data_IF_018404998201
#
_entry.id   IF_018404998201
#
_cell.length_a   1.000
_cell.length_b   1.000
_cell.length_c   1.000
_cell.angle_alpha   90.00
_cell.angle_beta   90.00
_cell.angle_gamma   90.00
#
_symmetry.space_group_name_H-M   'P 1'
#
loop_
_entity.id
_entity.type
_entity.pdbx_description
1 polymer ?
#
# COMPACT_ATOMS: atom_id res chain seq x y z
N UNK A 1 -31.62 10.71 4.38
CA UNK A 1 -29.90 11.29 3.95
C UNK A 1 -28.68 10.58 4.02
N UNK A 2 -28.40 10.61 3.00
CA UNK A 2 -27.40 9.54 2.58
C UNK A 2 -26.05 10.13 3.29
N UNK A 3 -25.47 10.23 3.74
CA UNK A 3 -23.60 10.82 4.08
C UNK A 3 -23.14 10.93 3.36
N UNK A 4 -22.63 12.34 3.11
CA UNK A 4 -21.87 12.71 1.63
C UNK A 4 -20.34 11.66 1.85
N UNK A 5 -19.61 11.57 3.05
CA UNK A 5 -18.82 10.58 3.71
C UNK A 5 -18.70 9.59 3.39
N UNK A 6 -19.93 8.87 3.43
CA UNK A 6 -20.24 7.22 3.04
C UNK A 6 -19.50 7.17 1.33
N UNK A 7 -19.89 8.11 0.09
CA UNK A 7 -19.41 8.38 -1.38
C UNK A 7 -18.16 8.35 -0.96
N UNK A 8 -17.42 8.78 -0.38
CA UNK A 8 -15.60 9.33 -0.25
C UNK A 8 -15.16 7.95 -0.53
N UNK A 9 -15.00 6.89 -1.79
CA UNK A 9 -13.95 5.91 -1.52
C UNK A 9 -12.46 6.76 -1.49
N UNK A 10 -11.89 6.93 -0.62
CA UNK A 10 -10.31 7.52 -0.22
C UNK A 10 -9.60 6.36 -0.29
N UNK A 11 -10.37 4.92 -0.47
CA UNK A 11 -9.43 3.81 -0.82
C UNK A 11 -8.65 2.97 0.59
N UNK A 12 -8.79 3.95 1.41
CA UNK A 12 -8.46 3.40 2.59
C UNK A 12 -9.69 2.10 3.32
N UNK A 13 -10.55 2.22 3.12
CA UNK A 13 -11.40 1.72 3.71
C UNK A 13 -12.53 0.59 2.52
N UNK A 14 -12.38 -0.88 2.49
CA UNK A 14 -12.83 -1.62 1.80
C UNK A 14 -14.56 -1.94 2.58
N UNK A 15 -14.76 -1.60 3.28
CA UNK A 15 -15.78 -2.36 4.12
C UNK A 15 -17.02 -1.37 4.41
N UNK A 16 -18.26 -1.71 4.02
CA UNK A 16 -19.36 -1.34 4.16
C UNK A 16 -20.35 -2.07 4.75
N UNK A 17 -21.62 -1.32 5.62
CA UNK A 17 -22.78 -1.95 6.15
C UNK A 17 -23.18 -2.26 5.33
N UNK A 18 -23.84 -3.48 5.32
CA UNK A 18 -25.22 -4.20 4.05
C UNK A 18 -26.69 -3.59 4.06
N UNK A 19 -26.69 -3.31 2.98
CA UNK A 19 -27.87 -2.07 2.79
C UNK A 19 -29.36 -2.67 3.76
N UNK A 20 -29.58 -4.44 3.09
CA UNK A 20 -30.97 -4.61 3.68
C UNK A 20 -30.56 -5.23 5.03
N UNK A 21 -29.17 -5.80 5.31
CA UNK A 21 -29.36 -6.16 6.80
C UNK A 21 -28.41 -5.56 7.38
N UNK A 22 -28.44 -5.10 8.94
CA UNK A 22 -27.59 -4.16 9.42
C UNK A 22 -26.31 -5.00 10.45
N UNK A 23 -26.75 -6.85 10.30
CA UNK A 23 -26.22 -7.53 10.97
C UNK A 23 -24.72 -8.07 10.22
N UNK A 24 -24.88 -7.61 8.80
CA UNK A 24 -23.66 -7.99 8.38
C UNK A 24 -22.66 -6.72 7.84
N UNK A 25 -21.47 -7.19 7.72
CA UNK A 25 -20.65 -6.05 7.46
C UNK A 25 -20.03 -6.35 6.00
N UNK A 26 -20.04 -5.88 4.47
CA UNK A 26 -19.61 -6.38 3.37
C UNK A 26 -17.97 -5.61 3.32
N UNK A 27 -17.27 -6.66 2.85
CA UNK A 27 -16.12 -6.07 2.35
C UNK A 27 -15.78 -6.18 0.71
N UNK A 28 -14.91 -5.39 0.40
CA UNK A 28 -15.38 -4.96 -1.38
C UNK A 28 -13.77 -5.02 -1.70
N UNK A 29 -13.86 -6.16 -2.83
CA UNK A 29 -12.30 -6.12 -3.28
C UNK A 29 -12.38 -6.25 -4.99
N UNK A 30 -12.06 -5.24 -5.14
CA UNK A 30 -10.70 -4.93 -6.73
C UNK A 30 -10.11 -5.72 -7.21
N UNK A 31 -9.46 -6.44 -6.43
CA UNK A 31 -8.08 -7.16 -7.12
C UNK A 31 -8.68 -9.00 -6.58
N UNK A 32 -8.62 -9.51 -7.63
CA UNK A 32 -8.98 -10.71 -7.84
C UNK A 32 -8.15 -11.75 -6.59
N UNK A 33 -6.81 -11.10 -6.62
CA UNK A 33 -5.70 -11.57 -5.44
C UNK A 33 -5.58 -11.51 -4.43
N UNK A 34 -6.51 -10.84 -3.84
CA UNK A 34 -7.00 -9.95 -2.38
C UNK A 34 -7.70 -10.47 -2.20
N UNK A 35 -8.84 -10.39 -3.19
CA UNK A 35 -10.04 -11.47 -2.80
C UNK A 35 -10.05 -12.74 -2.51
N UNK A 36 -9.32 -13.68 -3.31
CA UNK A 36 -8.15 -14.63 -2.83
C UNK A 36 -7.75 -15.10 -1.84
N UNK A 37 -7.19 -14.59 -1.36
CA UNK A 37 -5.94 -13.94 -0.16
C UNK A 37 -7.31 -14.12 1.21
N UNK A 38 -8.49 -13.87 1.34
CA UNK A 38 -9.30 -12.95 1.75
C UNK A 38 -10.12 -13.86 2.37
N UNK A 39 -11.11 -15.00 1.31
CA UNK A 39 -11.75 -15.97 1.28
C UNK A 39 -10.71 -17.11 2.04
N UNK A 40 -9.58 -17.51 1.73
CA UNK A 40 -8.60 -18.39 2.08
C UNK A 40 -8.52 -18.17 3.72
N UNK A 41 -8.63 -17.04 4.34
CA UNK A 41 -8.09 -16.38 5.42
C UNK A 41 -9.86 -16.57 6.16
N UNK A 42 -10.90 -16.55 5.66
CA UNK A 42 -11.88 -16.93 6.19
C UNK A 42 -12.40 -18.35 6.58
N UNK A 43 -11.95 -19.02 5.25
CA UNK A 43 -12.50 -20.53 5.30
C UNK A 43 -11.20 -21.67 6.50
N UNK A 44 -10.13 -20.46 6.61
CA UNK A 44 -9.01 -21.10 7.79
C UNK A 44 -9.62 -21.14 9.08
N UNK A 45 -10.25 -19.65 8.97
CA UNK A 45 -10.89 -19.17 10.37
C UNK A 45 -11.79 -19.75 10.60
N UNK A 46 -12.85 -20.51 9.87
CA UNK A 46 -13.85 -21.12 10.14
C UNK A 46 -15.57 -20.36 10.51
N UNK A 47 -15.23 -18.90 9.48
CA UNK A 47 -16.10 -18.15 9.49
C UNK A 47 -17.25 -18.10 8.38
N UNK A 48 -18.10 -18.01 8.63
CA UNK A 48 -19.00 -18.32 7.64
C UNK A 48 -19.29 -16.85 7.01
N UNK A 49 -19.51 -16.89 5.43
CA UNK A 49 -19.44 -15.78 4.72
C UNK A 49 -20.13 -16.01 3.12
N UNK A 50 -20.95 -15.37 2.96
CA UNK A 50 -21.77 -15.15 1.41
C UNK A 50 -20.70 -14.55 0.50
N UNK A 51 -20.44 -15.16 -0.08
CA UNK A 51 -20.03 -14.53 -1.67
C UNK A 51 -20.66 -13.81 -2.69
N UNK A 52 -20.32 -12.49 -2.92
CA UNK A 52 -21.20 -11.73 -4.71
C UNK A 52 -20.06 -11.35 -5.06
N UNK A 53 -20.60 -10.72 -6.61
CA UNK A 53 -19.67 -10.32 -7.31
C UNK A 53 -20.86 -8.77 -8.20
N UNK A 54 -19.85 -7.68 -8.05
CA UNK A 54 -21.08 -6.77 -8.75
C UNK A 54 -19.82 -6.10 -9.50
N UNK A 55 -20.57 -5.78 -11.00
CA UNK A 55 -20.23 -4.82 -11.76
C UNK A 55 -20.64 -3.47 -11.79
N UNK A 56 -19.69 -2.31 -11.59
CA UNK A 56 -20.12 -1.22 -11.46
C UNK A 56 -19.34 -0.55 -12.78
N UNK A 57 -19.32 -0.09 -13.43
CA UNK A 57 -18.32 1.12 -14.50
C UNK A 57 -17.82 0.25 -15.00
N UNK A 58 -17.75 -0.69 -15.56
CA UNK A 58 -16.48 -1.92 -16.12
C UNK A 58 -15.86 -2.25 -15.20
N UNK A 59 -15.79 -2.03 -14.01
CA UNK A 59 -14.60 -2.92 -12.65
C UNK A 59 -15.91 -3.75 -11.92
N UNK A 60 -15.10 -5.00 -11.82
CA UNK A 60 -15.67 -6.16 -11.20
C UNK A 60 -15.40 -6.14 -9.98
N UNK A 61 -16.10 -5.77 -8.73
CA UNK A 61 -15.92 -6.14 -7.10
C UNK A 61 -16.41 -7.67 -6.52
N UNK A 62 -15.62 -7.87 -6.16
CA UNK A 62 -15.96 -9.71 -4.73
C UNK A 62 -15.97 -8.76 -3.67
N UNK A 63 -17.63 -9.34 -3.57
CA UNK A 63 -18.38 -9.01 -2.05
C UNK A 63 -18.27 -9.98 -1.11
N UNK A 64 -17.74 -10.03 -0.10
CA UNK A 64 -18.27 -11.39 1.36
C UNK A 64 -18.67 -10.29 2.08
N UNK A 65 -19.92 -10.63 2.88
CA UNK A 65 -21.01 -10.11 3.89
C UNK A 65 -20.37 -11.21 5.29
N UNK A 66 -20.19 -10.68 6.04
CA UNK A 66 -20.18 -11.20 7.13
C UNK A 66 -20.88 -10.52 8.11
N UNK A 67 -20.88 -11.03 9.15
CA UNK A 67 -21.69 -11.20 10.33
C UNK A 67 -20.68 -10.29 11.57
N UNK A 68 -21.47 -9.60 11.62
CA UNK A 68 -20.97 -8.12 12.54
C UNK A 68 -19.80 -8.67 14.03
N UNK A 69 -20.39 -9.85 14.10
CA UNK A 69 -20.01 -10.71 15.41
C UNK A 69 -18.50 -10.75 15.32
N UNK A 70 -18.08 -10.98 14.00
CA UNK A 70 -16.48 -11.11 13.62
C UNK A 70 -15.93 -10.52 13.00
N UNK A 71 -16.05 -8.86 13.60
CA UNK A 71 -16.23 -7.77 12.77
C UNK A 71 -14.30 -7.59 13.03
N UNK A 72 -13.52 -7.36 14.59
CA UNK A 72 -12.54 -7.60 15.13
C UNK A 72 -11.95 -8.74 14.48
N UNK A 73 -12.14 -9.73 14.17
CA UNK A 73 -11.13 -10.83 13.62
C UNK A 73 -11.29 -10.36 12.34
N UNK A 74 -12.02 -9.93 11.25
CA UNK A 74 -12.13 -10.14 10.20
C UNK A 74 -11.34 -8.63 9.53
N UNK A 75 -11.52 -7.84 10.33
CA UNK A 75 -10.45 -6.58 10.76
C UNK A 75 -9.39 -6.73 10.35
N UNK A 76 -8.83 -7.70 11.39
CA UNK A 76 -6.80 -8.21 11.67
C UNK A 76 -6.77 -8.95 9.93
N UNK A 77 -7.80 -10.12 9.90
CA UNK A 77 -7.70 -10.48 8.06
C UNK A 77 -7.43 -9.65 7.38
N UNK A 78 -8.12 -8.59 6.92
CA UNK A 78 -8.18 -7.17 6.12
C UNK A 78 -7.26 -6.93 6.09
N UNK A 79 -6.83 -6.27 6.94
CA UNK A 79 -5.33 -5.77 7.20
C UNK A 79 -4.04 -6.56 6.99
N UNK A 80 -4.46 -7.86 7.22
CA UNK A 80 -3.02 -8.79 6.98
C UNK A 80 -2.91 -9.37 5.08
N UNK A 81 -4.03 -9.00 4.60
CA UNK A 81 -4.45 -9.41 3.11
C UNK A 81 -3.64 -8.17 2.35
N UNK A 82 -4.11 -6.33 3.20
CA UNK A 82 -4.14 -5.17 2.56
C UNK A 82 -2.64 -5.45 2.71
N UNK A 83 -1.74 -5.90 3.54
CA UNK A 83 -0.33 -5.72 3.48
C UNK A 83 0.40 -6.24 3.04
N UNK A 84 -0.06 -7.98 2.88
CA UNK A 84 0.27 -9.04 1.90
C UNK A 84 0.65 -8.11 0.64
N UNK A 85 -0.21 -8.03 0.14
CA UNK A 85 -0.36 -7.01 -1.37
C UNK A 85 -0.20 -5.78 -1.75
N UNK A 86 0.27 -5.36 -0.67
CA UNK A 86 0.46 -3.75 -0.91
C UNK A 86 1.86 -3.41 -1.96
N UNK A 87 1.64 -2.68 -3.05
CA UNK A 87 2.80 -2.37 -3.47
C UNK A 87 3.57 -1.58 -3.34
N UNK A 88 4.95 -1.66 -3.45
CA UNK A 88 5.76 -0.55 -3.00
C UNK A 88 5.93 0.93 -4.27
N UNK A 89 6.11 1.93 -2.78
CA UNK A 89 6.20 3.13 -3.14
C UNK A 89 6.70 3.36 -4.73
N UNK A 90 7.78 2.48 -4.87
CA UNK A 90 8.31 3.16 -6.03
C UNK A 90 8.23 1.33 -6.67
N UNK A 91 7.68 1.42 -7.78
CA UNK A 91 6.67 -0.16 -8.50
C UNK A 91 7.62 -0.72 -9.50
N UNK A 92 8.72 0.33 -10.02
CA UNK A 92 9.74 0.33 -10.84
C UNK A 92 11.29 0.27 -9.85
N UNK A 93 11.72 -1.21 -10.33
CA UNK A 93 13.06 -1.61 -9.84
C UNK A 93 13.87 -0.86 -10.21
N UNK A 94 14.24 -0.78 -11.73
CA UNK A 94 14.76 -0.04 -12.16
C UNK A 94 14.69 1.67 -11.74
N UNK A 95 13.70 2.13 -11.22
CA UNK A 95 13.55 3.80 -10.73
C UNK A 95 14.62 3.97 -9.28
N UNK A 96 14.20 2.79 -8.64
CA UNK A 96 14.83 2.69 -7.16
C UNK A 96 16.20 2.29 -7.49
N UNK A 97 16.59 1.75 -8.29
CA UNK A 97 18.55 1.60 -8.86
C UNK A 97 18.63 3.33 -9.16
N UNK A 98 17.99 3.48 -9.99
CA UNK A 98 18.65 4.63 -10.78
C UNK A 98 18.55 6.11 -9.47
N UNK A 99 17.74 6.20 -8.26
CA UNK A 99 17.57 6.96 -7.26
C UNK A 99 19.18 6.83 -6.25
N UNK A 100 19.26 5.26 -6.03
CA UNK A 100 20.42 4.82 -5.61
C UNK A 100 21.58 5.41 -6.26
N UNK A 101 21.71 5.32 -7.65
CA UNK A 101 22.80 5.50 -8.36
C UNK A 101 23.31 7.12 -8.01
N UNK A 102 21.88 7.65 -8.50
CA UNK A 102 22.36 9.39 -8.52
C UNK A 102 22.60 9.87 -7.04
N UNK A 103 22.22 9.33 -6.04
CA UNK A 103 22.41 9.71 -4.51
C UNK A 103 24.18 9.22 -4.68
N UNK A 104 24.59 8.38 -4.72
CA UNK A 104 25.54 7.50 -4.89
C UNK A 104 27.20 8.51 -5.65
N UNK A 105 26.58 8.97 -6.87
CA UNK A 105 27.43 9.70 -7.32
C UNK A 105 27.44 11.34 -7.41
N UNK A 106 26.38 11.43 -6.82
CA UNK A 106 26.27 13.21 -5.94
C UNK A 106 27.21 13.33 -4.67
N UNK A 107 27.01 12.09 -3.86
CA UNK A 107 28.14 12.00 -3.12
C UNK A 107 29.54 11.83 -2.96
N UNK A 108 29.87 10.83 -4.41
CA UNK A 108 31.06 10.87 -4.93
C UNK A 108 32.15 12.34 -4.98
N UNK A 109 31.20 12.84 -5.97
CA UNK A 109 31.27 14.38 -6.12
C UNK A 109 31.61 15.04 -5.74
N UNK A 110 31.01 15.48 -4.53
CA UNK A 110 31.27 16.01 -3.02
C UNK A 110 32.14 15.82 -2.53
N UNK A 111 33.00 14.07 -2.54
CA UNK A 111 34.13 13.72 -1.84
C UNK A 111 35.83 14.33 -2.84
N UNK A 112 35.35 14.04 -4.34
CA UNK A 112 36.52 14.71 -5.05
C UNK A 112 36.48 16.08 -4.76
N UNK A 113 35.24 16.84 -4.70
CA UNK A 113 35.68 18.15 -5.02
C UNK A 113 36.32 18.89 -3.81
N UNK A 114 35.88 18.18 -2.49
CA UNK A 114 36.58 18.52 -1.04
C UNK A 114 37.98 17.99 -1.36
N UNK A 115 38.25 16.92 -1.81
CA UNK A 115 39.78 16.21 -2.37
C UNK A 115 40.77 17.93 -2.92
N UNK A 116 39.82 17.80 -4.09
CA UNK A 116 40.44 19.13 -5.00
C UNK A 116 41.09 20.62 -4.04
N UNK A 117 39.45 20.85 -3.45
CA UNK A 117 39.53 22.10 -2.31
C UNK A 117 41.17 21.99 -1.41
N UNK A 118 41.26 20.47 -0.72
CA UNK A 118 42.41 20.77 0.16
C UNK A 118 43.59 20.72 -0.76
N UNK A 119 43.92 20.07 -1.88
CA UNK A 119 44.65 20.31 -2.27
C UNK A 119 45.27 21.93 -2.97
N UNK A 120 44.42 22.38 -3.20
CA UNK A 120 44.65 23.74 -3.07
C UNK A 120 45.11 24.37 -2.67
N UNK A 121 44.30 24.58 -0.79
CA UNK A 121 44.67 24.73 0.13
C UNK A 121 45.94 24.80 0.37
N UNK A 122 46.54 23.66 0.23
CA UNK A 122 47.94 22.72 0.35
C UNK A 122 49.18 23.50 -0.20
N UNK A 123 48.79 23.76 -1.41
CA UNK A 123 49.55 24.36 -2.89
C UNK A 123 50.02 25.99 -2.30
N UNK A 124 49.00 26.51 -1.41
CA UNK A 124 48.68 27.91 -1.20
C UNK A 124 49.75 28.17 0.14
N UNK A 125 49.74 27.54 1.25
CA UNK A 125 50.27 27.59 2.16
C UNK A 125 51.95 27.46 1.72
N UNK A 126 52.60 26.42 1.33
CA UNK A 126 53.61 26.28 0.26
C UNK A 126 53.99 27.29 -0.30
N UNK A 127 53.68 28.07 -0.88
CA UNK A 127 54.12 29.27 -1.49
C UNK A 127 53.86 30.58 -0.87
N UNK A 128 52.86 30.31 0.31
CA UNK A 128 53.41 31.86 1.00
C UNK A 128 55.20 31.64 2.08
N UNK A 129 55.58 30.03 2.10
CA UNK A 129 56.35 30.05 3.17
C UNK A 129 57.74 30.74 2.03
#
# INVERSE_FOLDING_TARGET
MENPIEHLDLGFVNFTKHPKNPSFIVYRFTDVDRANSFREELISNKITFEEDTEKKKQVSYTLFAIHKRYYNRTMQMNFKVESEHKKPLIPFRLLRWTVLLFGLGTLLLAILSYCKHMEYLTQQTEQLE
#
